data_IF_687437401262
#
_entry.id   IF_687437401262
#
_cell.length_a   1.000
_cell.length_b   1.000
_cell.length_c   1.000
_cell.angle_alpha   90.00
_cell.angle_beta   90.00
_cell.angle_gamma   90.00
#
_symmetry.space_group_name_H-M   'P 1'
#
loop_
_entity.id
_entity.type
_entity.pdbx_description
1 polymer ?
#
# COMPACT_ATOMS: atom_id res chain seq x y z
N UNK A 1 5.46 6.25 -71.20
CA UNK A 1 5.47 5.17 -70.67
C UNK A 1 6.91 4.97 -69.54
N UNK A 2 6.78 5.15 -68.78
CA UNK A 2 8.17 5.11 -67.51
C UNK A 2 8.46 3.78 -67.67
N UNK A 3 9.28 2.62 -68.26
CA UNK A 3 9.82 1.21 -67.92
C UNK A 3 10.94 1.36 -66.93
N UNK A 4 10.96 1.01 -65.56
CA UNK A 4 11.54 0.46 -64.83
C UNK A 4 12.10 -0.86 -65.39
N UNK A 5 13.12 -0.64 -64.99
CA UNK A 5 14.15 -2.17 -65.11
C UNK A 5 13.38 -2.79 -63.78
N UNK A 6 12.46 -3.93 -64.25
CA UNK A 6 12.34 -4.88 -63.67
C UNK A 6 13.31 -6.27 -63.53
N UNK A 7 13.50 -6.55 -62.17
CA UNK A 7 14.58 -7.82 -61.78
C UNK A 7 13.84 -8.95 -61.23
N UNK A 8 14.29 -9.78 -61.51
CA UNK A 8 13.40 -11.29 -61.05
C UNK A 8 14.69 -11.55 -60.09
N UNK A 9 13.51 -12.13 -58.82
CA UNK A 9 14.54 -12.94 -57.79
C UNK A 9 14.94 -14.32 -58.11
N UNK A 10 16.76 -15.02 -58.26
CA UNK A 10 17.05 -15.46 -58.41
C UNK A 10 16.61 -17.15 -57.44
N UNK A 11 15.72 -16.55 -56.36
CA UNK A 11 15.49 -17.58 -55.62
C UNK A 11 13.65 -18.22 -55.57
N UNK A 12 12.88 -17.22 -56.09
CA UNK A 12 11.94 -17.69 -56.27
C UNK A 12 10.90 -17.17 -57.99
N UNK A 13 11.84 -16.81 -58.49
CA UNK A 13 11.51 -16.23 -59.30
C UNK A 13 10.65 -14.94 -59.75
N UNK A 14 10.21 -14.44 -58.90
CA UNK A 14 9.02 -13.18 -58.17
C UNK A 14 9.68 -11.79 -58.80
N UNK A 15 8.90 -10.87 -59.57
CA UNK A 15 9.74 -9.18 -59.85
C UNK A 15 9.77 -8.45 -59.16
N UNK A 16 10.87 -8.20 -59.01
CA UNK A 16 11.29 -7.19 -57.70
C UNK A 16 11.65 -6.15 -58.46
N UNK A 17 11.29 -4.40 -58.06
CA UNK A 17 11.73 -3.25 -58.01
C UNK A 17 13.22 -3.28 -57.96
N UNK A 18 14.01 -2.50 -58.88
CA UNK A 18 16.00 -2.77 -58.82
C UNK A 18 16.46 -2.37 -57.72
N UNK A 19 15.65 -1.48 -56.76
CA UNK A 19 16.52 -0.81 -55.42
C UNK A 19 16.06 -1.93 -54.05
N UNK A 20 15.30 -2.62 -54.46
CA UNK A 20 15.14 -3.69 -53.78
C UNK A 20 16.56 -4.76 -53.10
N UNK A 21 17.20 -4.79 -51.67
CA UNK A 21 18.28 -5.62 -51.56
C UNK A 21 17.60 -6.77 -51.32
N UNK A 22 16.23 -7.37 -50.94
CA UNK A 22 15.54 -8.35 -50.66
C UNK A 22 14.65 -8.60 -51.15
N UNK A 23 14.08 -9.89 -51.37
CA UNK A 23 12.54 -10.43 -52.38
C UNK A 23 11.64 -9.92 -51.24
N UNK A 24 10.55 -9.50 -51.31
CA UNK A 24 9.55 -9.30 -50.42
C UNK A 24 8.86 -10.48 -50.45
N UNK A 25 8.76 -11.32 -51.39
CA UNK A 25 7.59 -12.51 -51.39
C UNK A 25 8.57 -13.72 -50.62
N UNK A 26 9.94 -13.97 -50.82
CA UNK A 26 10.68 -15.04 -50.43
C UNK A 26 11.75 -14.87 -49.16
N UNK A 27 12.25 -13.50 -49.02
CA UNK A 27 12.98 -13.05 -48.12
C UNK A 27 14.36 -13.31 -48.80
N UNK A 28 14.82 -13.87 -49.80
CA UNK A 28 16.26 -13.91 -50.37
C UNK A 28 16.83 -12.38 -50.66
N UNK A 29 18.03 -12.01 -50.43
CA UNK A 29 18.66 -11.35 -51.43
C UNK A 29 18.66 -11.69 -52.68
N UNK A 30 18.67 -10.52 -53.48
CA UNK A 30 18.15 -10.12 -54.67
C UNK A 30 19.54 -9.42 -55.18
N UNK A 31 20.57 -9.46 -54.34
CA UNK A 31 22.07 -8.83 -55.05
C UNK A 31 23.11 -9.53 -54.23
N UNK A 32 23.68 -10.16 -54.84
CA UNK A 32 24.94 -11.23 -54.08
C UNK A 32 26.27 -10.42 -53.54
N UNK A 33 26.17 -9.45 -53.85
CA UNK A 33 27.03 -8.16 -53.20
C UNK A 33 27.01 -7.40 -52.53
N UNK A 34 26.24 -7.85 -51.13
CA UNK A 34 26.31 -6.81 -49.84
C UNK A 34 27.41 -7.50 -49.22
N UNK A 35 29.18 -7.15 -48.73
CA UNK A 35 29.79 -7.35 -48.04
C UNK A 35 29.50 -7.01 -46.35
N UNK A 36 28.66 -7.67 -45.70
CA UNK A 36 28.39 -6.76 -44.41
C UNK A 36 27.03 -7.85 -44.01
N UNK A 37 27.12 -8.01 -42.73
CA UNK A 37 26.35 -8.37 -41.41
C UNK A 37 25.41 -7.09 -42.16
N UNK A 38 23.92 -7.20 -41.47
CA UNK A 38 23.16 -6.42 -41.96
C UNK A 38 23.28 -4.79 -41.04
N UNK A 39 23.59 -3.63 -41.08
CA UNK A 39 23.44 -2.48 -40.64
C UNK A 39 22.21 -2.30 -39.56
N UNK A 40 22.16 -2.90 -38.57
CA UNK A 40 21.53 -2.73 -37.95
C UNK A 40 20.78 -0.89 -37.82
N UNK A 41 19.80 -0.83 -38.06
CA UNK A 41 19.24 0.36 -37.73
C UNK A 41 18.91 0.74 -36.63
N UNK A 42 19.95 0.93 -36.03
CA UNK A 42 19.57 2.21 -34.70
C UNK A 42 19.15 3.57 -35.05
N UNK A 43 17.91 3.68 -34.89
CA UNK A 43 17.43 4.52 -35.03
C UNK A 43 17.37 4.94 -33.65
N UNK A 44 17.94 6.38 -33.22
CA UNK A 44 18.54 6.94 -32.55
C UNK A 44 16.75 7.23 -31.77
N UNK A 45 16.19 7.05 -30.41
CA UNK A 45 15.13 7.47 -30.51
C UNK A 45 14.62 9.03 -30.61
N UNK A 46 13.72 9.55 -31.27
CA UNK A 46 13.47 10.41 -32.08
C UNK A 46 13.13 11.57 -30.92
N UNK A 47 13.36 11.22 -29.63
CA UNK A 47 12.35 12.25 -28.57
C UNK A 47 14.10 11.48 -27.45
N UNK A 48 14.43 12.87 -27.08
CA UNK A 48 15.52 12.97 -25.91
C UNK A 48 14.47 11.97 -24.83
N UNK A 49 15.24 10.68 -24.11
CA UNK A 49 15.09 10.36 -23.17
C UNK A 49 14.26 11.13 -21.96
N UNK A 50 13.03 11.40 -21.88
CA UNK A 50 12.29 11.94 -20.84
C UNK A 50 13.52 12.26 -19.77
N UNK A 51 13.80 13.33 -19.16
CA UNK A 51 14.83 13.31 -17.95
C UNK A 51 14.28 12.51 -16.36
N UNK A 52 14.58 11.17 -16.43
CA UNK A 52 14.14 10.40 -15.41
C UNK A 52 14.16 11.31 -14.22
N UNK A 53 13.50 11.23 -12.99
CA UNK A 53 13.48 12.17 -12.04
C UNK A 53 14.62 11.93 -11.32
N UNK A 54 14.91 13.39 -11.16
CA UNK A 54 16.20 13.55 -10.65
C UNK A 54 16.45 12.59 -9.15
N UNK A 55 17.14 11.85 -9.57
CA UNK A 55 17.70 10.61 -8.10
C UNK A 55 17.83 10.71 -7.20
N UNK A 56 17.81 11.98 -6.82
CA UNK A 56 17.59 12.63 -5.13
C UNK A 56 16.35 12.57 -4.86
N UNK A 57 15.55 12.72 -5.19
CA UNK A 57 14.36 12.43 -4.65
C UNK A 57 13.58 11.19 -4.59
N UNK A 58 13.75 10.48 -4.75
CA UNK A 58 13.49 9.21 -5.32
C UNK A 58 13.08 8.05 -3.87
N UNK A 59 11.91 7.66 -3.77
CA UNK A 59 11.46 7.18 -2.19
C UNK A 59 11.16 8.28 -1.39
N UNK A 60 11.64 9.00 -1.41
CA UNK A 60 12.48 9.96 -0.10
C UNK A 60 10.75 10.36 0.95
N UNK A 61 9.66 10.95 0.10
CA UNK A 61 8.23 10.83 0.75
C UNK A 61 8.38 9.02 1.23
N UNK A 62 8.23 8.46 0.54
CA UNK A 62 7.89 6.87 0.79
C UNK A 62 8.70 6.39 2.08
N UNK A 63 9.85 6.59 2.51
CA UNK A 63 10.33 6.84 2.95
C UNK A 63 10.20 7.31 4.42
N UNK A 64 9.51 8.53 4.32
CA UNK A 64 9.20 9.43 5.86
C UNK A 64 8.03 8.64 6.09
N UNK A 65 6.86 8.74 4.89
CA UNK A 65 5.73 8.04 5.14
C UNK A 65 5.88 6.53 5.97
N UNK A 66 7.05 5.73 5.44
CA UNK A 66 7.17 4.24 5.82
C UNK A 66 7.49 5.23 7.85
N UNK A 67 8.13 5.57 8.01
CA UNK A 67 8.64 5.72 9.42
C UNK A 67 7.68 6.32 10.09
N UNK A 68 6.77 7.60 9.78
CA UNK A 68 5.09 7.54 10.00
C UNK A 68 4.40 6.43 10.77
N UNK A 69 4.11 5.72 9.35
CA UNK A 69 3.60 4.64 10.09
C UNK A 69 4.18 3.92 10.63
N UNK A 70 5.39 3.48 10.91
CA UNK A 70 6.43 2.94 11.94
C UNK A 70 5.90 3.33 13.64
N UNK A 71 6.04 4.54 14.02
CA UNK A 71 5.42 5.05 14.70
C UNK A 71 4.32 5.05 15.49
N UNK A 72 3.32 5.23 13.97
CA UNK A 72 1.70 4.77 14.48
C UNK A 72 1.10 3.51 14.85
N UNK A 73 2.83 2.33 14.46
CA UNK A 73 2.22 1.32 14.68
C UNK A 73 2.49 1.28 16.16
N UNK A 74 3.61 1.51 16.90
CA UNK A 74 3.55 1.66 18.08
C UNK A 74 3.19 2.25 18.73
N UNK A 75 2.26 3.55 18.76
CA UNK A 75 1.27 4.33 19.34
C UNK A 75 0.03 3.87 19.56
N UNK A 76 -0.56 3.15 18.26
CA UNK A 76 -1.78 2.46 18.04
C UNK A 76 -2.46 1.35 19.40
N UNK A 77 -1.67 0.33 19.70
CA UNK A 77 -2.43 -0.27 20.35
C UNK A 77 -1.94 0.50 22.20
N UNK A 78 -1.42 1.50 22.40
CA UNK A 78 -1.67 1.88 24.00
C UNK A 78 -2.67 2.62 23.93
N UNK A 79 -2.93 2.35 24.98
CA UNK A 79 -4.62 3.34 25.16
C UNK A 79 -3.83 4.80 25.89
N UNK A 80 -4.94 5.47 24.89
CA UNK A 80 -4.71 7.02 24.82
C UNK A 80 -4.21 8.10 24.38
N UNK A 81 -2.55 6.81 23.74
CA UNK A 81 -2.03 7.56 22.62
C UNK A 81 -2.83 7.38 21.33
N UNK A 82 -3.85 6.32 21.22
CA UNK A 82 -4.90 6.04 19.71
C UNK A 82 -5.22 7.18 18.58
N UNK A 83 -5.39 8.32 19.06
CA UNK A 83 -5.67 9.45 18.39
C UNK A 83 -3.89 10.02 18.21
N UNK A 84 -3.11 10.22 18.44
CA UNK A 84 -1.84 10.44 17.81
C UNK A 84 -1.90 9.27 16.72
N UNK A 85 -1.80 8.22 17.04
CA UNK A 85 -1.22 7.28 16.38
C UNK A 85 -2.19 7.20 15.03
N UNK A 86 -3.12 7.48 14.97
CA UNK A 86 -4.23 6.96 14.02
C UNK A 86 -4.02 8.40 13.40
N UNK A 87 -3.70 9.45 13.62
CA UNK A 87 -2.77 11.00 12.57
C UNK A 87 -1.50 10.43 12.08
N UNK A 88 -0.90 10.32 12.70
CA UNK A 88 0.47 10.31 12.29
C UNK A 88 0.49 8.32 11.32
N UNK A 89 -0.33 7.76 11.13
CA UNK A 89 -1.15 6.70 10.30
C UNK A 89 -1.63 7.25 9.10
N UNK A 90 -2.33 8.24 9.38
CA UNK A 90 -2.91 9.02 8.14
C UNK A 90 -1.82 9.89 7.27
N UNK A 91 -0.99 10.69 8.02
CA UNK A 91 0.28 11.36 7.43
C UNK A 91 0.33 10.45 6.45
N UNK A 92 1.20 8.96 7.26
CA UNK A 92 2.27 8.28 6.59
C UNK A 92 2.06 7.48 5.59
N UNK A 93 0.11 7.16 5.43
CA UNK A 93 -0.34 6.72 4.54
C UNK A 93 -0.64 7.76 3.69
N UNK A 94 -1.01 8.96 3.43
CA UNK A 94 -0.82 10.00 2.44
C UNK A 94 0.68 10.64 1.82
N UNK A 95 1.33 11.04 2.64
CA UNK A 95 2.85 10.42 2.03
C UNK A 95 3.50 9.28 0.79
N UNK A 96 2.99 8.40 1.19
CA UNK A 96 3.13 7.16 0.48
C UNK A 96 1.99 7.09 -0.67
N UNK A 97 1.15 7.59 -0.77
CA UNK A 97 0.45 8.07 -1.52
C UNK A 97 1.08 8.95 -2.45
N UNK A 98 1.07 10.07 -1.98
CA UNK A 98 2.14 10.83 -2.82
C UNK A 98 3.62 10.61 -4.01
N UNK A 99 4.15 9.70 -2.64
CA UNK A 99 5.30 9.41 -3.52
C UNK A 99 5.37 7.72 -4.39
N UNK A 100 3.94 7.47 -4.65
CA UNK A 100 3.78 6.56 -5.40
C UNK A 100 4.11 6.28 -6.84
N UNK A 101 4.44 7.16 -7.79
CA UNK A 101 4.98 7.27 -8.94
C UNK A 101 6.08 7.22 -9.13
N UNK A 102 7.05 6.95 -8.27
CA UNK A 102 8.59 6.63 -8.38
C UNK A 102 8.78 4.67 -8.43
N UNK A 103 7.77 3.92 -8.21
CA UNK A 103 7.97 2.39 -8.09
C UNK A 103 6.67 2.08 -9.28
N UNK A 104 6.50 0.48 -9.12
CA UNK A 104 6.30 -0.17 -10.06
C UNK A 104 4.78 0.08 -9.95
N UNK A 105 3.78 -0.37 -11.44
CA UNK A 105 2.43 -0.60 -11.93
C UNK A 105 1.47 -1.19 -10.54
N UNK A 106 2.41 -2.05 -10.18
CA UNK A 106 1.97 -3.32 -9.34
C UNK A 106 1.67 -2.42 -8.00
N UNK A 107 2.60 -1.75 -7.82
CA UNK A 107 2.86 -0.68 -6.43
C UNK A 107 1.98 0.00 -6.16
N UNK A 108 1.93 0.81 -6.99
CA UNK A 108 1.05 2.33 -7.71
C UNK A 108 -0.25 1.85 -7.42
N UNK A 109 -0.78 0.67 -7.61
CA UNK A 109 -2.60 0.46 -7.56
C UNK A 109 -2.56 -0.23 -6.05
N UNK A 110 -1.72 -1.00 -5.64
CA UNK A 110 -2.14 -1.61 -4.25
C UNK A 110 -2.02 0.02 -3.21
N UNK A 111 -0.92 0.81 -3.36
CA UNK A 111 -0.83 2.21 -2.57
C UNK A 111 -2.29 2.59 -2.82
N UNK A 112 -3.09 3.49 -4.09
CA UNK A 112 -3.91 3.43 -4.57
C UNK A 112 -5.09 3.03 -3.57
N UNK A 113 -5.62 1.64 -4.13
CA UNK A 113 -6.12 0.83 -2.86
C UNK A 113 -6.67 1.09 -1.71
N UNK A 114 -4.83 0.82 -1.02
CA UNK A 114 -4.62 0.92 0.56
C UNK A 114 -5.10 2.45 1.19
N UNK A 115 -4.94 3.48 0.24
CA UNK A 115 -5.11 4.37 0.68
C UNK A 115 -6.52 4.47 1.00
N UNK A 116 -7.30 4.64 -0.23
CA UNK A 116 -8.97 4.54 -0.14
C UNK A 116 -9.48 3.55 0.73
N UNK A 117 -9.14 2.15 1.09
CA UNK A 117 -9.65 1.24 2.09
C UNK A 117 -9.04 1.70 3.53
N UNK A 118 -8.01 2.81 3.68
CA UNK A 118 -7.88 3.36 4.35
C UNK A 118 -8.54 4.41 5.46
N UNK A 119 -9.31 5.54 4.29
CA UNK A 119 -10.14 6.56 4.63
C UNK A 119 -11.69 5.74 4.44
N UNK A 120 -11.94 4.72 3.66
CA UNK A 120 -13.20 3.87 4.22
C UNK A 120 -13.27 3.32 6.14
N UNK A 121 -12.31 2.78 6.10
CA UNK A 121 -11.89 2.19 7.22
C UNK A 121 -11.74 3.27 8.92
N UNK A 122 -11.37 4.61 8.34
CA UNK A 122 -11.62 5.67 9.36
C UNK A 122 -12.66 6.48 9.78
N UNK A 123 -13.34 6.56 8.28
CA UNK A 123 -15.22 7.21 8.21
C UNK A 123 -15.73 6.18 9.05
N UNK A 124 -15.95 4.61 8.44
CA UNK A 124 -16.85 4.07 9.08
C UNK A 124 -16.54 4.02 11.05
N UNK A 125 -15.10 4.34 11.33
CA UNK A 125 -14.97 3.94 12.84
C UNK A 125 -15.39 5.46 13.20
N UNK A 126 -15.21 6.59 12.78
CA UNK A 126 -15.69 7.86 12.97
C UNK A 126 -17.55 7.70 13.13
N UNK A 127 -18.06 6.94 12.21
CA UNK A 127 -19.86 7.11 12.04
C UNK A 127 -19.76 6.10 13.54
N UNK A 128 -19.48 5.05 13.88
CA UNK A 128 -19.80 3.74 14.63
C UNK A 128 -19.38 4.77 15.84
N UNK A 129 -18.54 5.70 15.95
CA UNK A 129 -17.81 5.79 17.59
C UNK A 129 -19.23 7.35 17.32
N UNK A 130 -19.05 7.89 16.86
CA UNK A 130 -20.13 9.45 17.02
C UNK A 130 -21.82 8.48 17.29
N UNK A 131 -22.17 7.46 16.83
CA UNK A 131 -23.49 7.24 16.96
C UNK A 131 -23.35 6.03 18.52
N UNK A 132 -22.44 6.05 19.15
CA UNK A 132 -22.08 5.17 20.32
C UNK A 132 -21.85 6.65 20.96
N UNK A 133 -21.24 7.76 21.13
CA UNK A 133 -21.40 8.98 21.80
C UNK A 133 -22.99 9.94 22.05
N UNK A 134 -23.59 9.78 20.97
CA UNK A 134 -25.11 10.28 20.76
C UNK A 134 -26.04 9.24 21.80
N UNK A 135 -25.75 8.16 21.99
CA UNK A 135 -26.64 7.02 22.39
C UNK A 135 -26.04 7.62 24.03
N UNK A 136 -24.82 7.67 24.19
CA UNK A 136 -24.24 7.81 25.66
C UNK A 136 -25.15 9.81 25.86
N UNK A 137 -24.98 10.17 25.67
CA UNK A 137 -25.12 11.59 25.69
C UNK A 137 -26.94 11.79 25.68
N UNK A 138 -27.55 10.94 25.13
CA UNK A 138 -29.45 10.69 25.25
C UNK A 138 -29.48 9.87 26.47
N UNK A 139 -28.51 9.06 26.75
CA UNK A 139 -28.69 8.57 27.90
C UNK A 139 -28.35 9.40 29.43
N UNK A 140 -27.15 9.93 29.67
CA UNK A 140 -26.71 11.65 30.34
C UNK A 140 -27.83 12.34 30.68
N UNK A 141 -28.34 13.11 29.21
CA UNK A 141 -29.29 13.74 29.72
C UNK A 141 -30.73 13.33 30.12
N UNK A 142 -30.97 12.24 29.92
CA UNK A 142 -32.41 11.79 30.40
C UNK A 142 -32.00 11.14 32.06
N UNK A 143 -30.53 11.19 32.74
CA UNK A 143 -30.12 10.21 33.58
C UNK A 143 -30.62 9.00 33.78
N UNK A 144 -30.40 8.27 33.02
CA UNK A 144 -30.36 7.02 32.87
C UNK A 144 -29.59 6.10 33.65
N UNK A 145 -29.43 4.74 34.04
CA UNK A 145 -28.41 3.87 34.43
C UNK A 145 -27.64 3.51 33.59
N UNK A 146 -26.04 3.00 33.57
CA UNK A 146 -25.58 2.32 32.35
C UNK A 146 -25.93 1.37 31.32
N UNK A 147 -27.30 0.51 32.46
CA UNK A 147 -27.76 -0.70 31.71
C UNK A 147 -28.22 -0.16 30.21
N UNK A 148 -28.77 0.83 30.18
CA UNK A 148 -29.27 1.44 29.35
C UNK A 148 -28.09 1.74 28.07
N UNK A 149 -27.26 1.72 28.58
CA UNK A 149 -25.97 1.97 26.94
C UNK A 149 -25.34 0.29 26.85
N UNK A 150 -26.09 0.02 27.58
CA UNK A 150 -24.80 -1.77 27.28
C UNK A 150 -24.92 -2.21 26.31
N UNK A 151 -26.54 -2.11 25.79
CA UNK A 151 -26.86 -2.53 23.99
C UNK A 151 -25.90 -1.79 22.71
N UNK A 152 -25.88 -0.44 23.25
CA UNK A 152 -25.10 0.35 22.22
C UNK A 152 -23.43 0.39 22.45
N UNK A 153 -22.66 -0.34 23.34
CA UNK A 153 -21.43 -0.65 23.99
C UNK A 153 -21.12 -1.77 23.16
N UNK A 154 -21.97 -3.04 23.44
CA UNK A 154 -22.36 -4.23 22.91
C UNK A 154 -22.32 -4.16 21.47
N UNK A 155 -22.69 -3.06 20.44
CA UNK A 155 -22.83 -2.71 19.26
C UNK A 155 -21.84 -2.08 18.60
N UNK A 156 -21.45 -1.04 19.53
CA UNK A 156 -20.03 -0.53 19.43
C UNK A 156 -18.82 -1.09 19.21
N UNK A 157 -18.80 -2.00 20.04
CA UNK A 157 -17.48 -3.43 20.14
C UNK A 157 -17.61 -4.19 18.73
N UNK A 158 -18.52 -4.98 18.49
CA UNK A 158 -18.89 -5.84 17.09
C UNK A 158 -18.60 -4.79 16.03
N UNK A 159 -19.15 -3.91 15.75
CA UNK A 159 -19.30 -2.86 14.61
C UNK A 159 -17.95 -2.24 14.50
N UNK A 160 -17.31 -2.15 15.11
CA UNK A 160 -15.87 -1.15 15.09
C UNK A 160 -14.79 -2.30 15.28
N UNK A 161 -15.20 -3.79 14.91
CA UNK A 161 -13.79 -4.37 14.21
C UNK A 161 -14.37 -4.58 12.65
N UNK A 162 -14.85 -4.11 12.38
CA UNK A 162 -15.77 -4.41 10.79
C UNK A 162 -14.38 -3.48 10.24
N UNK A 163 -14.14 -2.25 10.26
CA UNK A 163 -13.33 -0.58 10.08
C UNK A 163 -11.87 -1.23 10.46
N UNK A 164 -11.26 -2.18 11.72
CA UNK A 164 -10.22 -2.36 11.88
C UNK A 164 -9.80 -3.64 11.32
N UNK A 165 -10.35 -4.61 10.94
CA UNK A 165 -9.64 -5.08 9.83
C UNK A 165 -9.91 -4.65 8.29
N UNK A 166 -10.71 -3.41 7.76
CA UNK A 166 -9.87 -3.08 6.49
C UNK A 166 -8.54 -2.37 7.04
N UNK A 167 -8.59 -1.64 8.09
CA UNK A 167 -7.03 -1.22 8.32
C UNK A 167 -5.94 -2.51 7.95
N UNK A 168 -6.36 -3.36 8.97
CA UNK A 168 -5.47 -4.73 8.42
C UNK A 168 -4.88 -4.80 7.30
N UNK A 169 -6.31 -5.05 6.17
CA UNK A 169 -5.79 -5.00 5.12
C UNK A 169 -5.33 -4.44 4.42
N UNK A 170 -5.42 -2.53 4.50
CA UNK A 170 -4.73 -1.75 4.08
C UNK A 170 -3.30 -1.49 4.20
N UNK A 171 -2.56 -1.58 5.49
CA UNK A 171 -1.56 -2.03 5.92
C UNK A 171 -0.82 -3.33 5.08
N UNK A 172 -1.12 -4.26 5.34
CA UNK A 172 -0.88 -5.45 4.12
C UNK A 172 -0.55 -4.83 2.58
N UNK A 173 -1.72 -3.95 2.06
CA UNK A 173 -1.22 -3.59 1.02
C UNK A 173 -0.35 -2.60 0.57
N UNK A 174 -0.19 -1.93 1.40
CA UNK A 174 0.94 -0.64 1.69
C UNK A 174 2.35 -1.21 1.48
N UNK A 175 2.76 -2.44 2.03
CA UNK A 175 4.30 -2.72 1.87
C UNK A 175 4.48 -3.99 1.21
N UNK A 176 3.17 -4.58 1.04
CA UNK A 176 3.30 -6.03 -0.21
C UNK A 176 4.28 -5.91 -0.97
N UNK A 177 4.19 -5.13 -1.71
CA UNK A 177 4.98 -4.58 -3.19
C UNK A 177 6.76 -4.06 -2.88
N UNK A 178 6.45 -3.71 -1.66
CA UNK A 178 8.12 -2.84 -0.85
C UNK A 178 8.87 -4.00 -0.63
N UNK A 179 8.27 -5.09 -0.20
CA UNK A 179 9.20 -5.67 0.39
C UNK A 179 9.54 -7.24 -0.96
N UNK A 180 11.09 -7.81 -0.04
CA UNK A 180 11.58 -8.54 -1.23
C UNK A 180 10.59 -9.92 -1.39
N UNK A 181 10.92 -10.49 -2.65
CA UNK A 181 10.08 -11.60 -2.62
C UNK A 181 9.61 -13.20 -1.66
N UNK A 182 10.83 -13.01 -1.09
CA UNK A 182 11.02 -14.03 -0.02
C UNK A 182 9.67 -13.70 1.33
N UNK A 183 9.74 -12.06 1.51
CA UNK A 183 9.25 -11.29 2.64
C UNK A 183 7.89 -11.62 2.05
N UNK A 184 7.23 -11.12 1.25
CA UNK A 184 5.93 -10.99 0.80
C UNK A 184 4.57 -11.72 1.27
N UNK A 185 4.69 -12.96 1.28
CA UNK A 185 3.79 -13.72 1.80
C UNK A 185 3.80 -13.55 3.54
N UNK A 186 5.11 -12.98 4.39
CA UNK A 186 4.98 -13.01 5.67
C UNK A 186 3.94 -11.98 6.03
N UNK A 187 3.70 -10.97 4.91
CA UNK A 187 2.63 -9.77 5.08
C UNK A 187 1.00 -10.22 5.08
N UNK A 188 1.26 -11.35 4.43
CA UNK A 188 -0.51 -12.07 4.76
C UNK A 188 -0.54 -12.85 5.76
N UNK A 189 0.54 -13.34 6.64
CA UNK A 189 0.31 -13.97 7.59
C UNK A 189 0.55 -13.09 8.87
N UNK A 190 1.05 -11.84 9.17
CA UNK A 190 1.21 -11.07 9.90
C UNK A 190 -0.90 -9.89 9.59
N UNK A 191 -1.19 -10.07 8.24
CA UNK A 191 -2.34 -9.99 8.50
C UNK A 191 -2.95 -10.73 8.97
N UNK A 192 -2.95 -12.28 8.94
CA UNK A 192 -4.58 -13.01 9.62
C UNK A 192 -4.24 -13.04 10.98
N UNK A 193 -2.67 -12.51 11.42
CA UNK A 193 -2.65 -12.90 12.85
C UNK A 193 -2.99 -11.69 13.56
N UNK A 194 -2.57 -10.22 12.84
CA UNK A 194 -2.83 -9.59 13.28
C UNK A 194 -5.24 -9.12 13.64
N UNK A 195 -5.19 -9.61 12.32
CA UNK A 195 -6.92 -9.80 12.41
C UNK A 195 -7.31 -10.38 13.39
N UNK A 196 -7.00 -11.79 13.28
CA UNK A 196 -7.22 -13.19 14.74
C UNK A 196 -7.23 -12.29 16.14
N UNK A 197 -6.56 -11.05 16.01
CA UNK A 197 -6.17 -10.63 17.37
C UNK A 197 -6.85 -9.81 17.62
N UNK A 198 -7.06 -9.01 16.60
CA UNK A 198 -8.82 -8.18 16.56
C UNK A 198 -9.68 -8.89 17.10
N UNK A 199 -9.84 -9.76 16.72
CA UNK A 199 -11.49 -10.70 17.08
C UNK A 199 -10.64 -10.86 18.14
N UNK A 200 -10.01 -11.40 18.64
CA UNK A 200 -9.63 -11.49 19.91
C UNK A 200 -10.27 -11.13 20.80
N UNK A 201 -9.14 -9.52 20.90
CA UNK A 201 -9.52 -8.39 21.44
C UNK A 201 -11.25 -8.06 21.66
N UNK A 202 -12.09 -8.21 20.39
CA UNK A 202 -13.32 -7.96 20.30
C UNK A 202 -13.80 -9.14 20.88
N UNK A 203 -13.71 -10.08 21.16
CA UNK A 203 -14.19 -10.89 22.21
C UNK A 203 -13.80 -10.80 23.70
N UNK A 204 -12.77 -10.57 24.19
CA UNK A 204 -12.52 -10.40 25.13
C UNK A 204 -13.44 -8.74 25.96
N UNK A 205 -13.21 -7.61 25.02
CA UNK A 205 -13.70 -6.84 25.26
C UNK A 205 -15.47 -7.00 25.51
N UNK A 206 -15.92 -7.93 24.58
CA UNK A 206 -17.85 -7.97 24.81
C UNK A 206 -17.79 -8.93 25.84
N UNK A 207 -17.35 -9.80 26.54
CA UNK A 207 -17.42 -10.19 27.46
C UNK A 207 -17.60 -9.41 28.58
N UNK A 208 -16.30 -8.62 29.34
CA UNK A 208 -16.12 -7.39 29.95
C UNK A 208 -17.89 -6.53 29.88
N UNK A 209 -18.04 -6.31 28.66
CA UNK A 209 -18.91 -5.72 28.49
C UNK A 209 -20.43 -6.57 29.39
N UNK A 210 -20.95 -7.61 28.54
CA UNK A 210 -21.86 -8.36 29.13
C UNK A 210 -21.82 -9.09 30.57
N UNK A 211 -20.67 -9.06 31.11
CA UNK A 211 -20.74 -9.56 32.58
C UNK A 211 -21.25 -8.48 33.59
N UNK A 212 -21.59 -7.57 33.05
CA UNK A 212 -22.53 -5.93 33.56
C UNK A 212 -21.56 -4.94 33.25
N UNK A 213 -22.29 -4.35 33.06
CA UNK A 213 -21.61 -3.03 33.62
C UNK A 213 -22.21 -2.08 35.30
N UNK A 214 -21.17 -1.56 35.48
CA UNK A 214 -21.56 -0.82 37.06
C UNK A 214 -22.31 -0.09 37.40
N UNK A 215 -23.49 -0.53 38.34
CA UNK A 215 -25.18 0.05 38.35
C UNK A 215 -24.86 1.62 38.85
N UNK A 216 -23.95 2.30 38.37
CA UNK A 216 -23.98 3.78 38.53
C UNK A 216 -24.66 4.90 36.96
N UNK A 217 -24.99 6.00 37.39
CA UNK A 217 -26.08 6.99 36.49
C UNK A 217 -24.81 6.75 35.00
N UNK A 218 -25.03 7.48 34.27
CA UNK A 218 -24.36 7.38 32.74
C UNK A 218 -23.23 9.33 32.80
N UNK A 219 -22.48 9.07 33.24
CA UNK A 219 -21.55 10.30 33.07
C UNK A 219 -20.65 10.11 32.63
N UNK A 220 -19.80 11.24 32.03
CA UNK A 220 -18.43 11.35 31.43
C UNK A 220 -17.53 10.42 31.86
N UNK A 221 -17.31 10.38 32.80
CA UNK A 221 -16.43 9.60 33.65
C UNK A 221 -16.62 8.22 33.81
N UNK A 222 -17.77 7.49 33.86
CA UNK A 222 -18.24 6.72 33.36
C UNK A 222 -17.87 5.72 32.20
N UNK A 223 -18.52 6.41 31.40
CA UNK A 223 -18.42 5.92 29.72
C UNK A 223 -16.81 5.92 29.32
N UNK A 224 -16.14 7.08 29.66
CA UNK A 224 -14.94 7.07 29.64
C UNK A 224 -14.14 5.74 30.28
N UNK A 225 -14.55 5.31 31.88
CA UNK A 225 -14.22 4.06 32.36
C UNK A 225 -14.51 2.86 31.23
N UNK A 226 -15.77 2.77 30.57
CA UNK A 226 -15.46 1.61 29.83
C UNK A 226 -15.17 1.67 28.40
N UNK A 227 -14.69 2.69 27.82
CA UNK A 227 -13.93 2.86 26.81
C UNK A 227 -12.38 2.07 27.09
N UNK A 228 -12.42 3.07 28.24
CA UNK A 228 -10.86 2.91 28.69
C UNK A 228 -10.38 0.81 29.38
N UNK A 229 -11.45 0.09 29.49
CA UNK A 229 -11.49 -1.22 29.90
C UNK A 229 -11.53 -1.70 28.41
N UNK A 230 -12.69 -1.40 27.41
CA UNK A 230 -12.49 -1.89 26.17
C UNK A 230 -10.97 -1.47 25.06
N UNK A 231 -10.07 0.05 25.54
CA UNK A 231 -8.70 0.09 24.87
C UNK A 231 -7.98 -1.13 25.58
N UNK A 232 -7.70 -1.40 27.08
CA UNK A 232 -6.97 -2.40 27.62
C UNK A 232 -7.06 -4.17 26.87
N UNK A 233 -8.28 -4.23 26.63
CA UNK A 233 -8.41 -5.75 25.50
C UNK A 233 -7.85 -5.23 24.59
N UNK A 234 -7.84 -4.66 23.93
CA UNK A 234 -7.02 -4.15 22.42
C UNK A 234 -5.27 -4.36 22.36
N UNK A 235 -5.20 -4.08 23.82
CA UNK A 235 -3.28 -4.71 24.19
C UNK A 235 -3.14 -5.93 23.40
N UNK A 236 -3.63 -7.04 23.42
CA UNK A 236 -3.85 -8.17 22.51
C UNK A 236 -3.27 -8.03 21.54
N UNK A 237 -3.63 -6.89 20.81
CA UNK A 237 -3.30 -6.18 19.44
C UNK A 237 -1.96 -6.11 19.12
N UNK A 238 -1.17 -5.44 20.50
CA UNK A 238 0.40 -5.31 20.08
C UNK A 238 1.33 -6.17 19.48
N UNK A 239 1.46 -7.59 19.66
CA UNK A 239 2.09 -7.93 18.61
C UNK A 239 2.12 -8.20 17.51
N UNK A 240 0.80 -8.04 17.22
CA UNK A 240 0.28 -7.61 15.64
C UNK A 240 1.25 -6.66 15.02
N UNK A 241 0.80 -5.66 15.70
CA UNK A 241 1.34 -3.94 15.31
C UNK A 241 2.89 -4.14 15.06
N UNK A 242 3.20 -4.62 16.05
CA UNK A 242 4.62 -4.73 16.35
C UNK A 242 5.45 -5.49 15.38
N UNK A 243 4.95 -6.99 14.77
CA UNK A 243 5.14 -7.46 13.79
C UNK A 243 4.95 -6.42 12.25
N UNK A 244 4.27 -5.92 12.17
CA UNK A 244 3.51 -5.07 10.86
C UNK A 244 4.81 -3.85 11.01
N UNK A 245 5.24 -3.21 12.21
CA UNK A 245 5.98 -2.12 12.29
C UNK A 245 7.68 -2.79 11.73
N UNK A 246 7.97 -4.12 11.78
CA UNK A 246 9.12 -4.50 12.30
C UNK A 246 9.30 -4.93 10.21
N UNK A 247 7.37 -5.40 9.78
CA UNK A 247 8.07 -5.86 8.04
C UNK A 247 7.92 -4.24 7.64
N UNK A 248 7.63 -3.03 7.72
CA UNK A 248 7.65 -2.02 7.72
C UNK A 248 9.34 -1.20 7.86
N UNK A 249 9.59 -1.30 8.64
CA UNK A 249 11.98 -1.57 8.89
C UNK A 249 12.17 -1.70 7.72
N UNK A 250 11.91 -3.19 7.50
CA UNK A 250 12.45 -4.03 6.21
C UNK A 250 12.08 -3.50 5.06
N UNK A 251 10.80 -2.88 5.07
CA UNK A 251 10.57 -2.39 3.53
C UNK A 251 11.31 -1.28 3.39
N UNK A 252 11.31 -0.42 4.20
CA UNK A 252 12.23 1.08 4.53
C UNK A 252 13.67 0.38 3.88
N UNK A 253 14.45 -0.14 4.61
CA UNK A 253 15.91 -0.69 4.42
C UNK A 253 16.06 -1.20 2.46
N UNK A 254 14.88 -1.91 2.19
CA UNK A 254 14.72 -2.12 0.76
C UNK A 254 15.38 -1.16 0.15
N UNK A 255 14.16 0.33 -0.16
CA UNK A 255 14.02 1.12 -0.43
C UNK A 255 15.55 1.71 -0.47
N UNK A 256 16.20 1.87 0.47
CA UNK A 256 17.57 2.57 0.86
C UNK A 256 18.46 1.67 0.08
N UNK A 257 18.19 0.10 -0.06
CA UNK A 257 19.70 -0.61 -0.83
C UNK A 257 19.26 0.04 -2.03
N UNK A 258 18.19 -0.21 -2.65
CA UNK A 258 18.03 0.02 -4.02
C UNK A 258 18.29 1.70 -4.53
N UNK A 259 18.22 2.48 -3.62
CA UNK A 259 19.05 4.03 -3.67
C UNK A 259 20.31 3.97 -3.90
N UNK A 260 20.66 3.01 -3.25
CA UNK A 260 22.44 3.59 -3.07
C UNK A 260 23.21 2.27 -4.15
N UNK A 261 22.61 0.87 -4.87
CA UNK A 261 22.89 0.23 -5.75
C UNK A 261 22.94 0.68 -6.96
N UNK A 262 21.53 1.66 -7.39
CA UNK A 262 21.75 2.79 -8.35
C UNK A 262 22.87 4.26 -8.74
N UNK A 263 23.41 4.38 -8.03
CA UNK A 263 24.41 4.82 -7.55
C UNK A 263 25.43 4.55 -7.95
N UNK A 264 26.10 3.56 -7.55
CA UNK A 264 27.21 2.68 -8.26
C UNK A 264 27.29 2.48 -9.56
N UNK A 265 26.47 1.71 -10.03
CA UNK A 265 26.60 1.57 -11.54
C UNK A 265 26.37 3.18 -12.74
N UNK A 266 25.99 4.14 -11.62
CA UNK A 266 26.60 5.19 -12.80
C UNK A 266 27.76 5.29 -12.60
N UNK A 267 28.81 5.54 -11.58
CA UNK A 267 30.14 5.80 -11.88
C UNK A 267 31.22 5.42 -12.53
N UNK A 268 31.02 3.55 -13.07
CA UNK A 268 31.06 2.99 -13.96
C UNK A 268 31.61 3.63 -15.38
N UNK A 269 30.34 4.10 -15.47
CA UNK A 269 29.96 4.54 -16.88
C UNK A 269 30.44 6.24 -16.96
N UNK A 270 31.20 6.66 -16.43
CA UNK A 270 31.76 8.16 -16.41
C UNK A 270 33.12 8.44 -16.21
N UNK A 271 34.09 7.28 -16.85
CA UNK A 271 35.51 7.26 -17.14
C UNK A 271 35.53 7.01 -18.96
N UNK A 272 35.15 7.77 -19.70
CA UNK A 272 36.31 7.16 -21.21
C UNK A 272 38.28 7.20 -20.99
#
# INVERSE_FOLDING_TARGET
>A
MWGYAVLRCPACGAQVGPDFVFCHVCGSPVRPQFPGPPPHLLYPPAYAPAPRPTRVLWGTRTKRGITATILSLILLWIPGATIVGGALLSLGSTLMFWGRHGFSLQHRRAILVAYFVLWIAALLYVIVFVAFVLTAYEAWTSGATMDRIQPATVAFVWVSTIPTELLVVALALQIRYLLPPSLRWQVWVAGLVLGALVLLATILAFQQVVSGLPNDFVRMSSVLGVLNQISIARLVEGPGFAWFAYLYYRARGAIARESAGAGEKTSTVANP
#
